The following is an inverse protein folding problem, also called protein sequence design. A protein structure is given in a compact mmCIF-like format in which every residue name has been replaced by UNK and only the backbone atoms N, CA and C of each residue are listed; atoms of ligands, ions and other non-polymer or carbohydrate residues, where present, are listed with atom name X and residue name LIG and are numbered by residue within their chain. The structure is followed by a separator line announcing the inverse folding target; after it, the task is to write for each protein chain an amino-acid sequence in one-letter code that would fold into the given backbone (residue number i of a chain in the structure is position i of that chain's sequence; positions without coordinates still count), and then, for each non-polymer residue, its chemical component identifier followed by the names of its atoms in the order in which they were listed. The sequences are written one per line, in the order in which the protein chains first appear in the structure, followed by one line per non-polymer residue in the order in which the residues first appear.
data_IF_149508865506
#
_entry.id   IF_149508865506
#
_cell.length_a   1.000
_cell.length_b   1.000
_cell.length_c   1.000
_cell.angle_alpha   90.00
_cell.angle_beta   90.00
_cell.angle_gamma   90.00
#
_symmetry.space_group_name_H-M   'P 1'
#
loop_
_entity.id
_entity.type
_entity.pdbx_description
1 polymer ?
#
# COMPACT_ATOMS: atom_id res chain seq x y z
N UNK A 1 16.84 26.35 67.25
CA UNK A 1 15.38 27.62 67.76
C UNK A 1 14.37 26.74 68.37
N UNK A 2 14.39 25.34 67.95
CA UNK A 2 13.56 24.67 68.83
C UNK A 2 13.32 24.38 70.51
N UNK A 3 14.80 24.77 70.98
CA UNK A 3 15.22 24.94 71.70
C UNK A 3 14.37 25.60 73.20
N UNK A 4 14.21 27.23 72.59
CA UNK A 4 12.88 27.77 72.78
C UNK A 4 11.60 27.55 72.95
N UNK A 5 11.15 26.69 72.16
CA UNK A 5 9.89 26.30 72.55
C UNK A 5 9.93 25.10 73.03
N UNK A 6 10.46 23.89 73.11
CA UNK A 6 10.68 22.78 74.21
C UNK A 6 11.03 23.60 75.69
N UNK A 7 11.46 24.31 76.15
CA UNK A 7 11.63 25.02 77.19
C UNK A 7 10.50 25.95 77.61
N UNK A 8 9.66 26.26 76.38
CA UNK A 8 8.17 26.95 76.69
C UNK A 8 7.04 26.10 76.96
N UNK A 9 7.01 24.36 76.35
CA UNK A 9 6.17 22.91 76.63
C UNK A 9 6.57 23.15 77.67
N UNK A 10 7.64 22.57 78.04
CA UNK A 10 8.39 22.11 79.57
C UNK A 10 7.61 23.53 80.86
N UNK A 11 7.73 24.27 80.42
CA UNK A 11 7.42 25.19 81.45
C UNK A 11 5.56 25.28 81.73
N UNK A 12 5.04 24.73 80.50
CA UNK A 12 3.54 24.61 80.48
C UNK A 12 3.14 23.19 81.16
N UNK A 13 4.51 22.20 80.81
CA UNK A 13 3.98 20.71 81.29
C UNK A 13 4.32 20.77 83.42
N UNK A 14 5.29 21.55 83.32
CA UNK A 14 5.56 22.10 84.46
C UNK A 14 4.61 22.64 85.77
N UNK A 15 3.71 23.18 85.04
CA UNK A 15 2.61 23.99 85.43
C UNK A 15 1.45 23.28 85.45
N UNK A 16 1.61 22.13 84.53
CA UNK A 16 0.28 20.88 84.66
C UNK A 16 0.45 20.17 85.80
N UNK A 17 1.43 19.77 86.20
CA UNK A 17 2.34 18.92 87.44
C UNK A 17 1.86 19.59 88.51
N UNK A 18 2.26 20.72 88.49
CA UNK A 18 2.21 21.82 89.79
C UNK A 18 1.21 21.48 90.06
N UNK A 19 -0.01 21.87 89.34
CA UNK A 19 -1.70 21.59 89.79
C UNK A 19 -2.17 20.52 89.93
N UNK A 20 -1.88 19.34 89.40
CA UNK A 20 -1.87 18.10 89.66
C UNK A 20 -1.47 17.77 91.03
N UNK A 21 -0.39 17.77 91.46
CA UNK A 21 0.00 17.73 92.47
C UNK A 21 -0.68 18.57 94.29
N UNK A 22 -0.76 19.57 93.47
CA UNK A 22 -1.63 20.62 94.58
C UNK A 22 -3.08 19.64 94.54
N UNK A 23 -3.32 19.23 93.39
CA UNK A 23 -4.59 18.95 93.87
C UNK A 23 -4.99 17.79 94.68
N UNK A 24 -3.86 16.92 94.48
CA UNK A 24 -3.82 15.27 95.27
C UNK A 24 -3.39 15.97 96.76
N UNK A 25 -2.79 16.52 97.09
CA UNK A 25 -2.61 17.58 97.96
C UNK A 25 -3.96 18.18 99.06
N UNK A 26 -4.49 18.68 98.00
CA UNK A 26 -5.60 19.54 98.94
C UNK A 26 -6.96 18.28 99.12
N UNK A 27 -6.42 17.03 98.17
CA UNK A 27 -7.40 16.21 98.19
C UNK A 27 -7.17 15.19 99.84
N UNK A 28 -5.92 15.10 99.92
CA UNK A 28 -5.30 14.55 101.10
C UNK A 28 -5.43 15.42 102.35
N UNK A 29 -5.09 16.24 102.94
CA UNK A 29 -4.72 16.93 103.85
C UNK A 29 -5.60 18.33 103.77
N UNK A 30 -6.65 18.53 103.37
CA UNK A 30 -7.88 19.56 103.28
C UNK A 30 -7.34 20.85 103.80
N UNK A 31 -6.02 20.85 103.77
CA UNK A 31 -5.63 22.75 103.49
C UNK A 31 -4.11 22.59 102.69
N UNK A 32 -4.51 24.09 101.79
CA UNK A 32 -3.72 24.57 101.31
C UNK A 32 -4.12 25.49 100.12
N UNK A 33 -3.88 26.75 100.05
CA UNK A 33 -4.41 28.16 99.22
C UNK A 33 -3.22 27.58 98.07
N UNK A 34 -4.05 27.48 96.90
CA UNK A 34 -2.84 27.41 95.57
C UNK A 34 -1.68 28.72 95.72
N UNK A 35 -0.60 28.42 95.29
CA UNK A 35 0.05 29.76 95.32
C UNK A 35 0.26 30.36 94.18
N UNK A 36 -0.67 31.19 93.99
CA UNK A 36 -0.60 32.10 92.72
C UNK A 36 0.80 32.31 92.04
N UNK A 37 1.91 32.86 93.19
CA UNK A 37 2.63 33.44 92.93
C UNK A 37 3.87 32.18 91.88
N UNK A 38 3.54 31.06 92.11
CA UNK A 38 4.43 30.18 91.18
C UNK A 38 3.92 30.05 90.25
N UNK A 39 2.57 29.99 90.39
CA UNK A 39 1.63 29.05 89.15
C UNK A 39 1.78 29.81 87.80
N UNK A 40 1.13 30.99 88.18
CA UNK A 40 0.72 32.51 87.04
C UNK A 40 2.50 32.80 86.30
N UNK A 41 3.24 32.81 87.26
CA UNK A 41 4.63 33.13 86.33
C UNK A 41 5.17 32.43 85.09
N UNK A 42 4.88 30.37 86.04
CA UNK A 42 5.57 29.63 84.91
C UNK A 42 4.31 29.22 83.56
N UNK A 43 3.19 29.41 83.85
CA UNK A 43 2.11 29.38 82.73
C UNK A 43 2.17 30.25 81.82
N UNK A 44 2.31 31.57 82.17
CA UNK A 44 2.40 32.45 81.39
C UNK A 44 3.36 32.93 80.63
N UNK A 45 5.00 32.36 81.20
CA UNK A 45 5.94 33.18 80.77
C UNK A 45 6.41 31.66 80.07
N UNK A 46 5.13 30.37 79.89
CA UNK A 46 4.90 29.53 79.47
C UNK A 46 5.13 29.88 77.92
N UNK A 47 3.41 30.54 77.93
CA UNK A 47 2.84 30.55 76.76
C UNK A 47 3.70 31.67 75.74
N UNK A 48 4.15 32.94 76.31
CA UNK A 48 4.69 33.61 75.70
C UNK A 48 6.23 32.98 75.59
N UNK A 49 7.34 32.11 75.65
CA UNK A 49 8.45 31.61 75.34
C UNK A 49 7.48 30.41 74.38
N UNK A 50 6.11 29.74 74.19
CA UNK A 50 5.67 29.03 73.21
C UNK A 50 5.63 30.18 72.42
N UNK A 51 4.71 31.35 72.13
CA UNK A 51 4.09 31.79 70.77
C UNK A 51 5.41 32.79 70.74
N UNK A 52 6.47 33.14 70.81
CA UNK A 52 7.64 34.03 70.39
C UNK A 52 8.79 32.82 69.83
N UNK A 53 8.57 31.35 70.70
CA UNK A 53 9.11 30.52 69.79
C UNK A 53 8.41 30.07 68.26
N UNK A 54 7.35 30.13 68.46
CA UNK A 54 6.47 29.74 67.11
C UNK A 54 7.00 30.90 65.69
N UNK A 55 6.51 32.27 66.44
CA UNK A 55 6.98 32.74 65.69
C UNK A 55 8.09 33.04 64.74
N UNK A 56 9.17 32.30 65.46
CA UNK A 56 10.53 32.31 64.82
C UNK A 56 11.04 30.75 64.12
N UNK A 57 9.94 29.61 64.03
CA UNK A 57 10.21 28.90 63.26
C UNK A 57 9.42 28.97 61.80
N UNK A 58 10.72 29.24 61.34
CA UNK A 58 11.56 28.88 60.07
C UNK A 58 11.23 29.37 58.78
N UNK A 59 11.86 30.21 57.90
CA UNK A 59 11.61 30.76 56.15
C UNK A 59 11.85 29.74 55.56
N UNK A 60 13.13 28.94 55.89
CA UNK A 60 13.99 28.07 55.13
C UNK A 60 13.06 26.54 54.57
N UNK A 61 11.85 25.99 55.32
CA UNK A 61 11.38 25.47 55.08
C UNK A 61 9.91 25.52 54.38
N UNK A 62 9.77 26.39 54.41
CA UNK A 62 8.18 27.03 53.53
C UNK A 62 9.04 27.45 51.92
N UNK A 63 10.14 27.83 51.88
CA UNK A 63 10.94 28.30 50.42
C UNK A 63 11.35 26.52 49.70
N UNK A 64 11.56 25.80 50.74
CA UNK A 64 11.59 23.88 50.27
C UNK A 64 10.21 23.40 49.95
N UNK A 65 9.67 23.79 50.49
CA UNK A 65 8.14 23.17 50.10
C UNK A 65 7.45 23.90 48.87
N UNK A 66 7.69 25.36 48.73
CA UNK A 66 7.34 25.84 47.13
C UNK A 66 8.20 25.29 46.25
N UNK A 67 9.47 25.11 46.02
CA UNK A 67 9.75 24.52 45.46
C UNK A 67 9.92 23.14 44.76
N UNK A 68 9.34 22.48 46.08
CA UNK A 68 9.06 20.63 45.59
C UNK A 68 7.68 20.98 44.87
N UNK A 69 6.47 21.98 45.28
CA UNK A 69 5.18 22.29 44.25
C UNK A 69 5.64 22.58 42.89
N UNK A 70 6.58 23.38 43.14
CA UNK A 70 7.06 23.69 41.99
C UNK A 70 7.39 22.64 40.45
N UNK A 71 8.04 21.60 41.25
CA UNK A 71 8.58 20.30 40.52
C UNK A 71 7.83 19.61 40.32
N UNK A 72 6.93 19.64 41.46
CA UNK A 72 5.40 18.57 40.69
C UNK A 72 4.95 19.23 39.80
N UNK A 73 4.23 20.42 39.85
CA UNK A 73 3.51 20.73 38.82
C UNK A 73 4.13 20.45 37.49
N UNK A 74 5.37 20.99 37.32
CA UNK A 74 6.11 20.46 35.94
C UNK A 74 6.46 19.38 35.56
N UNK A 75 7.03 18.10 36.65
CA UNK A 75 6.77 17.04 36.44
C UNK A 75 4.90 15.92 35.91
N UNK A 76 3.84 16.81 36.38
CA UNK A 76 2.71 16.68 35.79
C UNK A 76 2.12 17.03 34.69
N UNK A 77 2.94 18.29 34.70
CA UNK A 77 2.80 18.87 33.03
C UNK A 77 3.89 17.73 31.99
N UNK A 78 4.58 17.29 31.87
CA UNK A 78 5.72 16.35 31.71
C UNK A 78 4.82 15.21 31.39
N UNK A 79 4.42 14.64 32.20
CA UNK A 79 3.21 13.23 32.24
C UNK A 79 2.30 13.67 31.58
N UNK A 80 1.49 14.89 31.58
CA UNK A 80 0.44 14.91 30.35
C UNK A 80 0.57 15.00 29.48
N UNK A 81 2.14 15.92 28.44
CA UNK A 81 2.72 16.10 27.79
C UNK A 81 3.10 14.90 26.65
N UNK A 82 3.79 13.80 27.98
CA UNK A 82 4.36 12.39 26.96
C UNK A 82 3.11 11.57 27.18
N UNK A 83 2.09 11.75 27.68
CA UNK A 83 0.20 10.94 27.45
C UNK A 83 -0.07 11.14 26.36
N UNK A 84 0.12 12.22 25.68
CA UNK A 84 -0.71 13.06 25.02
C UNK A 84 0.04 12.67 23.44
N UNK A 85 1.86 12.98 23.75
CA UNK A 85 2.95 11.99 22.52
C UNK A 85 2.37 10.32 22.30
N UNK A 86 2.55 9.98 23.34
CA UNK A 86 2.66 8.36 23.31
C UNK A 86 1.18 7.88 22.76
N UNK A 87 -0.02 8.56 22.91
CA UNK A 87 -1.58 8.35 21.94
C UNK A 87 -1.16 8.83 20.76
N UNK A 88 -0.93 9.89 20.42
CA UNK A 88 -0.18 10.36 19.32
C UNK A 88 0.68 9.10 18.28
N UNK A 89 1.59 8.79 18.89
CA UNK A 89 2.61 7.80 18.30
C UNK A 89 1.99 6.08 17.96
N UNK A 90 1.15 5.62 19.26
CA UNK A 90 -0.08 4.72 18.91
C UNK A 90 -1.10 5.04 17.62
N UNK A 91 -1.74 5.96 17.64
CA UNK A 91 -2.35 6.27 16.37
C UNK A 91 -1.37 6.05 15.30
N UNK A 92 -0.37 6.73 14.96
CA UNK A 92 0.47 6.44 13.59
C UNK A 92 0.89 5.19 13.61
N UNK A 93 1.55 4.55 14.20
CA UNK A 93 1.60 2.47 14.62
C UNK A 93 0.49 1.77 14.04
N UNK A 94 -0.19 2.58 14.38
CA UNK A 94 -2.32 1.95 13.76
C UNK A 94 -2.20 2.20 12.41
N UNK A 95 -1.94 3.37 12.13
CA UNK A 95 -2.16 3.42 10.46
C UNK A 95 -1.26 3.08 10.05
N UNK A 96 -0.03 2.84 10.06
CA UNK A 96 1.32 2.16 9.36
C UNK A 96 0.87 1.07 9.42
N UNK A 97 -0.03 0.17 10.21
CA UNK A 97 -0.29 -1.15 10.37
C UNK A 97 -1.57 -1.33 9.41
N UNK A 98 -1.97 -0.93 9.33
CA UNK A 98 -3.09 -0.40 8.22
C UNK A 98 -2.66 -0.27 6.69
N UNK A 99 -1.73 0.51 6.39
CA UNK A 99 -0.87 0.24 5.70
C UNK A 99 -0.16 -0.84 5.09
N UNK A 100 0.74 -1.25 5.84
CA UNK A 100 1.49 -2.52 5.59
C UNK A 100 0.08 -3.74 5.30
N UNK A 101 -0.71 -3.88 5.92
CA UNK A 101 -2.15 -4.85 6.03
C UNK A 101 -2.34 -4.63 3.87
N UNK A 102 -2.94 -3.29 3.89
CA UNK A 102 -3.19 -3.01 2.63
C UNK A 102 -1.93 -3.26 1.44
N UNK A 103 -0.63 -3.27 1.74
CA UNK A 103 0.54 -3.34 0.92
C UNK A 103 0.42 -4.67 0.63
N UNK A 104 0.49 -5.47 1.97
CA UNK A 104 0.72 -7.58 1.84
C UNK A 104 -0.09 -7.79 1.05
N UNK A 105 -1.59 -7.27 0.49
CA UNK A 105 -2.85 -8.13 0.30
C UNK A 105 -2.62 -7.55 -1.07
N UNK A 106 -2.00 -6.12 -1.57
CA UNK A 106 -1.09 -6.39 -2.89
C UNK A 106 -0.27 -7.43 -3.44
N UNK A 107 0.69 -7.57 -2.32
CA UNK A 107 1.54 -8.31 -3.05
C UNK A 107 1.36 -9.50 -3.44
N UNK A 108 0.23 -10.40 -2.17
CA UNK A 108 0.06 -11.31 -2.64
C UNK A 108 -1.18 -11.33 -4.15
N UNK A 109 -1.92 -10.47 -4.30
CA UNK A 109 -2.52 -10.45 -5.62
C UNK A 109 -1.52 -10.68 -6.38
N UNK A 110 -0.79 -9.82 -6.73
CA UNK A 110 0.12 -9.87 -7.98
C UNK A 110 0.90 -11.18 -8.34
N UNK A 111 1.81 -12.10 -6.96
CA UNK A 111 1.83 -13.08 -6.56
C UNK A 111 1.17 -13.95 -7.53
N UNK A 112 0.24 -14.30 -7.26
CA UNK A 112 -1.07 -14.65 -7.72
C UNK A 112 -1.52 -14.46 -8.98
N UNK A 113 -1.32 -13.63 -9.92
CA UNK A 113 -1.11 -13.40 -11.06
C UNK A 113 0.07 -13.18 -11.66
N UNK A 114 1.38 -13.37 -11.36
CA UNK A 114 2.51 -13.78 -11.73
C UNK A 114 2.80 -15.33 -11.67
N UNK A 115 1.94 -15.96 -10.83
CA UNK A 115 1.69 -17.45 -11.12
C UNK A 115 0.72 -17.81 -12.01
N UNK A 116 -0.16 -17.29 -11.95
CA UNK A 116 -1.18 -17.62 -13.54
C UNK A 116 -0.69 -17.52 -14.78
N UNK A 117 0.25 -16.02 -14.91
CA UNK A 117 1.10 -15.46 -16.05
C UNK A 117 2.28 -16.45 -16.55
N UNK A 118 2.83 -17.15 -15.67
CA UNK A 118 3.54 -18.13 -15.82
C UNK A 118 3.17 -19.31 -16.04
N UNK A 119 2.23 -19.75 -15.87
CA UNK A 119 1.52 -20.99 -16.14
C UNK A 119 0.96 -20.90 -17.76
N UNK A 120 0.77 -19.78 -18.58
CA UNK A 120 0.26 -19.75 -19.11
C UNK A 120 1.21 -19.46 -20.33
N UNK A 121 1.95 -18.82 -19.74
CA UNK A 121 3.64 -18.76 -20.82
C UNK A 121 4.33 -20.07 -21.06
N UNK A 122 3.79 -21.20 -19.68
CA UNK A 122 4.35 -22.88 -20.18
C UNK A 122 3.66 -23.01 -21.16
N UNK A 123 2.01 -22.78 -21.25
CA UNK A 123 0.86 -23.39 -22.21
C UNK A 123 1.59 -23.08 -23.73
N UNK A 124 1.57 -21.57 -23.80
CA UNK A 124 2.02 -21.18 -25.07
C UNK A 124 3.71 -21.78 -25.63
N UNK A 125 4.44 -21.78 -24.53
CA UNK A 125 5.28 -22.81 -25.07
C UNK A 125 5.51 -24.26 -25.53
N UNK A 126 4.64 -25.06 -25.18
CA UNK A 126 4.03 -26.47 -25.56
C UNK A 126 3.67 -25.85 -26.99
N UNK A 127 2.17 -24.95 -27.24
CA UNK A 127 1.75 -24.97 -28.10
C UNK A 127 2.64 -24.24 -29.22
N UNK A 128 3.70 -23.37 -29.10
CA UNK A 128 4.85 -23.19 -29.79
C UNK A 128 5.24 -24.70 -30.45
N UNK A 129 5.78 -25.15 -30.01
CA UNK A 129 6.60 -26.48 -29.70
C UNK A 129 5.18 -27.64 -31.13
N UNK A 130 4.49 -27.36 -30.64
CA UNK A 130 3.23 -28.26 -31.73
C UNK A 130 3.41 -27.88 -32.71
N UNK A 131 3.32 -26.47 -33.11
CA UNK A 131 2.98 -25.95 -34.20
C UNK A 131 4.26 -25.83 -35.04
N UNK A 132 5.66 -26.21 -34.45
CA UNK A 132 6.90 -25.75 -35.21
C UNK A 132 6.49 -27.76 -35.66
N UNK A 133 6.64 -28.70 -35.22
CA UNK A 133 6.56 -30.22 -35.55
C UNK A 133 5.23 -30.41 -36.72
N UNK A 134 3.95 -29.34 -36.34
CA UNK A 134 3.09 -29.28 -37.90
C UNK A 134 3.94 -28.79 -39.08
N UNK A 135 4.48 -27.82 -38.70
CA UNK A 135 5.23 -27.21 -40.03
C UNK A 135 6.19 -27.81 -40.24
N UNK A 136 6.84 -28.71 -39.64
CA UNK A 136 8.10 -29.71 -40.56
C UNK A 136 6.77 -30.55 -40.96
N UNK A 137 6.68 -31.41 -40.83
CA UNK A 137 5.37 -32.29 -41.36
C UNK A 137 5.01 -32.07 -42.58
N UNK A 138 4.35 -30.32 -42.55
CA UNK A 138 3.58 -29.95 -43.82
C UNK A 138 4.62 -29.37 -44.83
N UNK A 139 6.33 -29.42 -44.53
CA UNK A 139 6.74 -28.92 -45.22
C UNK A 139 7.72 -30.31 -45.88
N UNK A 140 7.56 -31.13 -45.55
CA UNK A 140 8.14 -32.56 -45.45
C UNK A 140 7.06 -32.67 -46.61
N UNK A 141 5.11 -32.99 -46.22
CA UNK A 141 4.34 -32.98 -47.42
C UNK A 141 4.40 -32.70 -48.64
N UNK A 142 4.20 -31.28 -48.58
CA UNK A 142 5.07 -30.33 -49.29
C UNK A 142 6.15 -30.86 -50.48
N UNK A 143 6.94 -31.14 -50.23
CA UNK A 143 8.31 -31.18 -50.92
C UNK A 143 8.04 -32.74 -51.34
N UNK A 144 7.37 -33.86 -50.76
CA UNK A 144 7.14 -35.06 -51.27
C UNK A 144 5.91 -34.43 -52.44
N UNK A 145 4.76 -34.07 -52.28
CA UNK A 145 3.99 -33.67 -53.40
C UNK A 145 4.73 -33.08 -54.64
N UNK A 146 5.58 -32.19 -54.56
CA UNK A 146 6.70 -31.72 -55.58
C UNK A 146 7.33 -32.51 -56.23
N UNK A 147 8.00 -33.16 -55.48
CA UNK A 147 8.53 -35.15 -56.21
C UNK A 147 8.00 -35.66 -57.46
N UNK A 148 6.30 -36.13 -56.62
CA UNK A 148 5.32 -36.26 -57.37
C UNK A 148 4.95 -35.84 -58.94
N UNK A 149 4.67 -34.51 -58.51
CA UNK A 149 4.27 -33.65 -59.05
C UNK A 149 5.61 -33.68 -60.90
N UNK A 150 6.65 -33.67 -60.54
CA UNK A 150 7.95 -33.37 -61.03
C UNK A 150 8.04 -34.75 -61.88
N UNK A 151 7.88 -36.39 -61.51
CA UNK A 151 7.35 -37.63 -61.90
C UNK A 151 6.32 -37.72 -62.70
N UNK A 152 5.02 -37.00 -62.40
CA UNK A 152 3.99 -36.91 -63.29
C UNK A 152 4.29 -36.71 -64.43
N UNK A 153 4.76 -34.91 -64.43
CA UNK A 153 4.75 -34.54 -65.62
C UNK A 153 6.07 -35.00 -66.52
N UNK A 154 7.29 -35.70 -65.95
CA UNK A 154 8.39 -36.27 -66.65
C UNK A 154 7.42 -37.66 -67.20
N UNK A 155 6.07 -38.24 -66.85
CA UNK A 155 5.51 -39.49 -67.51
C UNK A 155 4.55 -38.75 -68.81
N UNK A 156 4.04 -37.86 -68.29
CA UNK A 156 3.51 -37.22 -69.06
C UNK A 156 4.56 -36.68 -70.35
N UNK A 157 5.41 -36.09 -70.44
CA UNK A 157 6.23 -35.93 -72.01
C UNK A 157 6.48 -37.12 -72.57
N UNK A 158 6.81 -38.13 -71.72
CA UNK A 158 7.66 -39.85 -72.08
C UNK A 158 6.27 -40.12 -72.86
N UNK A 159 4.50 -40.33 -72.60
CA UNK A 159 3.39 -40.57 -73.18
C UNK A 159 3.26 -39.64 -73.99
N UNK A 160 3.55 -38.50 -73.91
CA UNK A 160 3.21 -37.40 -75.20
C UNK A 160 3.82 -37.89 -76.30
N UNK A 161 5.80 -37.71 -75.77
CA UNK A 161 6.73 -38.20 -77.05
C UNK A 161 5.94 -39.84 -77.72
N UNK A 162 5.42 -40.51 -77.16
CA UNK A 162 4.81 -42.24 -77.23
C UNK A 162 4.07 -41.40 -78.41
N UNK A 163 3.07 -41.20 -78.14
CA UNK A 163 1.83 -40.52 -78.66
C UNK A 163 2.17 -39.88 -79.93
N UNK A 164 3.03 -39.20 -80.30
CA UNK A 164 3.58 -38.76 -81.02
C UNK A 164 4.26 -39.44 -82.12
N UNK A 165 5.11 -40.45 -81.92
CA UNK A 165 5.56 -41.53 -82.80
C UNK A 165 4.56 -42.26 -82.84
N UNK A 166 3.50 -42.52 -82.20
CA UNK A 166 2.40 -43.45 -83.25
C UNK A 166 1.24 -42.38 -83.89
N UNK A 167 1.47 -41.21 -83.61
CA UNK A 167 0.47 -40.37 -84.55
C UNK A 167 0.72 -40.04 -86.03
N UNK A 168 2.07 -40.71 -86.55
CA UNK A 168 2.74 -40.96 -87.70
C UNK A 168 1.54 -41.52 -88.58
N UNK A 169 0.74 -42.29 -88.11
CA UNK A 169 -0.16 -42.38 -89.33
C UNK A 169 -1.86 -41.77 -89.03
N UNK A 170 -2.13 -40.77 -90.20
CA UNK A 170 -3.01 -39.74 -90.13
C UNK A 170 -2.80 -38.24 -88.91
N UNK A 171 -2.14 -37.68 -90.45
CA UNK A 171 -2.50 -36.11 -90.30
C UNK A 171 -3.11 -35.87 -91.68
N UNK A 172 -4.71 -34.94 -90.99
CA UNK A 172 -5.21 -33.73 -92.69
C UNK A 172 -6.36 -33.19 -91.55
N UNK A 173 -6.03 -31.96 -90.92
CA UNK A 173 -6.08 -30.50 -91.37
C UNK A 173 -5.74 -29.57 -90.97
N UNK A 174 -4.91 -28.68 -91.51
CA UNK A 174 -5.23 -26.59 -91.05
C UNK A 174 -5.48 -26.01 -89.34
N UNK A 175 -4.68 -25.52 -89.13
CA UNK A 175 -4.02 -24.03 -89.68
C UNK A 175 -5.52 -23.25 -89.66
N UNK A 176 -5.73 -21.66 -89.21
CA UNK A 176 -4.70 -21.00 -88.10
C UNK A 176 -5.66 -19.62 -87.77
N UNK A 177 -5.78 -19.31 -86.85
CA UNK A 177 -5.49 -17.44 -86.66
C UNK A 177 -6.94 -17.20 -86.18
N UNK A 178 -7.33 -16.39 -84.64
CA UNK A 178 -6.86 -15.07 -84.06
C UNK A 178 -8.12 -14.70 -84.10
N UNK A 179 -8.41 -13.94 -83.06
CA UNK A 179 -9.46 -12.75 -83.07
C UNK A 179 -11.07 -13.34 -82.06
N UNK A 180 -10.61 -12.57 -80.31
CA UNK A 180 -11.02 -11.86 -79.95
C UNK A 180 -12.42 -12.31 -79.27
N UNK A 181 -12.25 -12.33 -78.07
CA UNK A 181 -12.71 -11.88 -76.89
C UNK A 181 -14.25 -11.70 -77.02
N UNK A 182 -15.17 -12.05 -76.54
CA UNK A 182 -16.53 -11.65 -76.22
C UNK A 182 -17.55 -13.04 -74.82
N UNK A 183 -17.93 -12.40 -73.69
CA UNK A 183 -18.82 -13.12 -72.88
C UNK A 183 -18.45 -14.11 -72.22
N UNK A 184 -18.23 -14.12 -70.60
CA UNK A 184 -19.13 -13.45 -69.40
C UNK A 184 -19.24 -14.68 -68.26
N UNK A 185 -18.48 -13.65 -67.40
CA UNK A 185 -18.70 -14.04 -66.26
C UNK A 185 -17.90 -13.75 -65.04
N UNK A 186 -18.48 -12.92 -64.21
CA UNK A 186 -18.12 -12.28 -62.50
C UNK A 186 -16.59 -12.55 -62.28
N UNK A 187 -16.06 -11.86 -62.03
CA UNK A 187 -15.73 -11.14 -60.55
C UNK A 187 -14.84 -9.85 -61.19
N UNK A 188 -15.23 -9.16 -60.76
CA UNK A 188 -14.63 -7.60 -60.33
C UNK A 188 -13.58 -7.53 -60.06
N UNK A 189 -12.40 -7.77 -60.07
CA UNK A 189 -11.54 -7.07 -59.56
C UNK A 189 -11.49 -5.79 -59.28
N UNK A 190 -11.69 -5.45 -58.71
CA UNK A 190 -11.51 -4.78 -56.92
C UNK A 190 -10.36 -4.83 -55.71
N UNK A 191 -9.18 -4.98 -56.58
CA UNK A 191 -8.33 -4.23 -56.21
C UNK A 191 -7.85 -2.80 -57.02
N UNK A 192 -7.96 -2.45 -55.53
CA UNK A 192 -8.03 -0.55 -56.25
C UNK A 192 -9.22 0.35 -56.28
N UNK A 193 -10.15 0.01 -55.45
CA UNK A 193 -10.87 1.54 -54.73
C UNK A 193 -11.04 1.24 -53.07
N UNK A 194 -9.70 0.77 -52.52
CA UNK A 194 -10.27 1.59 -50.96
C UNK A 194 -9.10 1.97 -50.39
N UNK A 195 -8.04 3.09 -51.18
CA UNK A 195 -6.68 3.31 -51.11
C UNK A 195 -6.87 4.73 -50.45
N UNK A 196 -7.95 5.12 -50.09
CA UNK A 196 -8.05 6.61 -49.54
C UNK A 196 -9.25 6.96 -48.67
N UNK A 197 -9.61 5.86 -47.45
CA UNK A 197 -10.21 6.05 -46.01
C UNK A 197 -9.08 6.43 -45.15
N UNK A 198 -8.74 7.47 -44.54
CA UNK A 198 -8.02 8.03 -44.02
C UNK A 198 -8.87 8.68 -42.78
N UNK A 199 -8.54 8.36 -41.48
CA UNK A 199 -8.87 8.81 -40.35
C UNK A 199 -7.81 9.47 -39.36
N UNK A 200 -8.56 10.86 -39.40
CA UNK A 200 -7.13 11.88 -38.26
C UNK A 200 -7.05 11.43 -36.95
N UNK A 201 -8.28 10.96 -36.39
CA UNK A 201 -7.95 10.01 -34.97
C UNK A 201 -9.41 9.13 -35.12
N UNK A 202 -9.15 8.54 -33.84
CA UNK A 202 -10.23 7.55 -33.34
C UNK A 202 -11.66 7.92 -33.45
N UNK A 203 -12.24 9.24 -32.79
CA UNK A 203 -13.23 9.86 -32.87
C UNK A 203 -13.98 9.71 -34.41
N UNK A 204 -12.92 10.36 -35.43
CA UNK A 204 -13.51 10.21 -36.44
C UNK A 204 -13.73 8.61 -37.03
N UNK A 205 -13.25 7.96 -36.94
CA UNK A 205 -13.00 6.36 -37.25
C UNK A 205 -14.51 5.62 -36.59
N UNK A 206 -14.67 6.36 -35.05
CA UNK A 206 -15.77 5.90 -34.68
C UNK A 206 -17.44 6.39 -35.12
N UNK A 207 -17.85 7.76 -35.76
CA UNK A 207 -18.15 8.92 -35.84
C UNK A 207 -18.75 7.92 -37.34
N UNK A 208 -17.91 7.36 -38.06
CA UNK A 208 -17.96 6.95 -39.08
C UNK A 208 -18.13 5.30 -39.25
N UNK A 209 -18.49 5.13 -37.48
CA UNK A 209 -18.59 3.23 -37.80
C UNK A 209 -18.17 2.33 -37.68
N UNK A 210 -16.47 2.88 -38.34
CA UNK A 210 -15.25 1.89 -38.98
C UNK A 210 -14.31 1.89 -37.77
N UNK A 211 -15.10 1.91 -36.32
CA UNK A 211 -14.23 1.30 -35.04
C UNK A 211 -15.07 -0.03 -34.85
N UNK A 212 -13.82 -0.75 -34.13
CA UNK A 212 -12.13 -0.97 -34.14
C UNK A 212 -12.18 -1.35 -35.72
N UNK A 213 -10.86 -0.31 -36.28
CA UNK A 213 -10.25 -0.70 -37.63
C UNK A 213 -8.76 -1.25 -37.65
N UNK A 214 -8.80 -2.06 -38.23
CA UNK A 214 -7.94 -3.61 -37.71
C UNK A 214 -6.77 -3.34 -38.70
N UNK A 215 -6.11 -3.64 -38.72
CA UNK A 215 -4.40 -3.78 -39.87
C UNK A 215 -5.32 -4.98 -40.64
N UNK A 216 -4.99 -4.15 -41.83
CA UNK A 216 -5.35 -4.01 -43.54
C UNK A 216 -6.86 -4.04 -44.03
N UNK A 217 -7.37 -3.39 -42.75
CA UNK A 217 -9.16 -2.57 -42.96
C UNK A 217 -8.44 -1.44 -43.61
N UNK A 218 -9.47 -1.02 -44.73
CA UNK A 218 -8.99 0.68 -45.74
C UNK A 218 -9.69 1.23 -44.02
N UNK A 219 -8.73 2.11 -43.78
CA UNK A 219 -8.54 3.52 -43.10
C UNK A 219 -7.65 2.95 -41.25
N UNK A 220 -7.14 1.71 -41.86
CA UNK A 220 -5.96 1.55 -40.77
C UNK A 220 -4.84 2.58 -41.07
N UNK A 221 -4.72 3.27 -39.73
CA UNK A 221 -3.01 3.55 -39.98
C UNK A 221 -2.75 3.82 -38.77
N UNK A 222 -1.31 3.40 -38.61
CA UNK A 222 -0.22 3.59 -36.99
C UNK A 222 -0.92 3.96 -36.24
N UNK A 223 -1.24 5.56 -36.04
CA UNK A 223 -1.53 6.48 -35.72
C UNK A 223 -2.99 6.07 -34.60
N UNK A 224 -3.86 5.12 -35.24
CA UNK A 224 -5.17 5.00 -34.59
C UNK A 224 -4.92 3.68 -33.39
N UNK A 225 -3.44 3.25 -33.61
CA UNK A 225 -3.23 1.90 -33.21
C UNK A 225 -2.22 2.54 -31.75
N UNK A 226 -2.43 3.16 -30.51
CA UNK A 226 -1.47 3.27 -29.52
C UNK A 226 -1.00 2.62 -29.31
N UNK A 227 -0.79 1.00 -28.74
CA UNK A 227 -0.25 0.05 -28.27
C UNK A 227 0.41 -1.15 -29.22
N UNK A 228 -0.02 -0.75 -30.97
CA UNK A 228 0.71 -1.58 -32.15
C UNK A 228 0.08 -2.53 -31.91
N UNK A 229 -0.91 -3.32 -31.51
CA UNK A 229 -1.39 -4.81 -31.28
C UNK A 229 -2.19 -5.45 -32.89
N UNK A 230 -2.63 -4.13 -33.85
CA UNK A 230 -3.26 -4.10 -35.09
C UNK A 230 -4.21 -3.33 -34.84
N UNK A 231 -5.31 -3.31 -33.55
CA UNK A 231 -6.45 -2.91 -33.86
C UNK A 231 -6.81 -1.48 -33.13
N UNK A 232 -6.78 -0.80 -34.12
CA UNK A 232 -6.88 0.82 -33.70
C UNK A 232 -8.54 0.83 -33.01
N UNK A 233 -8.32 1.93 -32.39
CA UNK A 233 -9.56 2.45 -31.51
C UNK A 233 -10.26 1.65 -31.43
N UNK A 234 -9.53 0.55 -30.46
CA UNK A 234 -10.49 -0.37 -29.09
C UNK A 234 -10.93 0.27 -27.72
N UNK A 235 -11.43 1.81 -27.94
CA UNK A 235 -11.95 2.43 -26.87
C UNK A 235 -12.42 3.92 -27.59
#
# INVERSE_FOLDING_TARGET
MDFIALLGFLSIIFSIFYLIFHFIKKAKHKEKVLSKKIFYPALIGGFVFLILGISFMDTGVQGQLNKALEKNEELTNKNTNLKSENKELNKQVTALESEIKKKSSKVTKYENSLKSLKEEKSEFDKDKESLNDKISDLTETKTNLKDKVINLESKLETTKSKLASAQLVSSSSSKSTTGNSNYDSSTTNSSEVNSNVYYDNCTAAKEAGAAPVRRGDPGYASHLDRDGDGVGCES
#
